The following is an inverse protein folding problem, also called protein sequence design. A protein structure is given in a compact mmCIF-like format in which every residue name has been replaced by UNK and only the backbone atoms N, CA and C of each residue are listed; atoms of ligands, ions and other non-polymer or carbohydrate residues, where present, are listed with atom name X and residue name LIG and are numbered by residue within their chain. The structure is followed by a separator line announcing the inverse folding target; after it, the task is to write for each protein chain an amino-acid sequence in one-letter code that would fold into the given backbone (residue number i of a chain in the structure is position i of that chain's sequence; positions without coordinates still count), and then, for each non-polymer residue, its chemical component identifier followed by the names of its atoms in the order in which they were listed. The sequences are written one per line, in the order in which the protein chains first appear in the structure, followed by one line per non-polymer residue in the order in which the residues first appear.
data_IF_820250178837
#
_entry.id   IF_820250178837
#
_cell.length_a   1.000
_cell.length_b   1.000
_cell.length_c   1.000
_cell.angle_alpha   90.00
_cell.angle_beta   90.00
_cell.angle_gamma   90.00
#
_symmetry.space_group_name_H-M   'P 1'
#
loop_
_entity.id
_entity.type
_entity.pdbx_description
1 polymer ?
#
# COMPACT_ATOMS: atom_id res chain seq x y z
N UNK A 1 -38.01 -23.64 -40.33
CA UNK A 1 -37.21 -23.96 -39.45
C UNK A 1 -36.38 -22.53 -38.62
N UNK A 2 -36.85 -22.00 -37.65
CA UNK A 2 -35.72 -21.07 -36.78
C UNK A 2 -35.79 -21.52 -35.26
N UNK A 3 -34.25 -22.31 -35.57
CA UNK A 3 -33.56 -22.06 -33.43
C UNK A 3 -33.71 -21.11 -33.26
N UNK A 4 -34.28 -21.18 -31.67
CA UNK A 4 -34.15 -20.66 -30.91
C UNK A 4 -33.01 -20.32 -30.21
N UNK A 5 -32.32 -19.15 -29.97
CA UNK A 5 -30.94 -19.37 -29.63
C UNK A 5 -31.18 -18.54 -28.12
N UNK A 6 -31.00 -19.68 -27.26
CA UNK A 6 -31.09 -19.35 -25.62
C UNK A 6 -30.04 -18.61 -25.02
N UNK A 7 -29.78 -17.36 -25.15
CA UNK A 7 -28.56 -17.13 -24.48
C UNK A 7 -28.61 -16.68 -22.83
N UNK A 8 -28.49 -17.71 -22.32
CA UNK A 8 -28.58 -18.09 -21.06
C UNK A 8 -28.05 -16.60 -20.22
N UNK A 9 -28.83 -15.81 -19.69
CA UNK A 9 -28.34 -14.65 -18.89
C UNK A 9 -27.46 -15.30 -17.53
N UNK A 10 -26.18 -15.83 -17.17
CA UNK A 10 -25.58 -16.05 -16.25
C UNK A 10 -25.49 -14.80 -15.42
N UNK A 11 -26.43 -14.47 -14.65
CA UNK A 11 -26.54 -13.17 -14.04
C UNK A 11 -25.59 -13.21 -12.77
N UNK A 12 -24.90 -12.14 -13.25
CA UNK A 12 -23.88 -12.12 -11.80
C UNK A 12 -24.36 -12.31 -10.10
N UNK A 13 -24.03 -12.77 -9.23
CA UNK A 13 -24.68 -13.54 -8.29
C UNK A 13 -24.63 -12.42 -7.43
N UNK A 14 -25.79 -12.16 -6.71
CA UNK A 14 -26.09 -11.04 -5.51
C UNK A 14 -24.76 -10.92 -4.83
N UNK A 15 -23.78 -11.89 -4.38
CA UNK A 15 -22.80 -11.91 -3.79
C UNK A 15 -21.65 -11.15 -4.44
N UNK A 16 -21.82 -11.37 -5.56
CA UNK A 16 -20.54 -11.12 -6.66
C UNK A 16 -20.54 -9.24 -6.95
N UNK A 17 -21.87 -9.12 -6.68
CA UNK A 17 -21.96 -7.94 -6.84
C UNK A 17 -21.65 -7.09 -5.74
N UNK A 18 -22.45 -7.10 -4.35
CA UNK A 18 -21.52 -7.15 -2.97
C UNK A 18 -19.79 -6.97 -3.36
N UNK A 19 -19.11 -7.91 -3.49
CA UNK A 19 -17.97 -8.07 -3.08
C UNK A 19 -17.44 -7.38 -4.54
N UNK A 20 -17.75 -6.96 -5.73
CA UNK A 20 -17.01 -6.10 -6.26
C UNK A 20 -17.10 -4.55 -5.60
N UNK A 21 -18.94 -4.08 -5.09
CA UNK A 21 -18.72 -2.85 -4.59
C UNK A 21 -17.91 -2.72 -3.11
N UNK A 22 -17.33 -3.70 -2.46
CA UNK A 22 -16.59 -3.19 -1.26
C UNK A 22 -15.18 -2.91 -1.83
N UNK A 23 -14.72 -3.70 -2.94
CA UNK A 23 -13.72 -3.79 -3.54
C UNK A 23 -13.07 -2.08 -3.94
N UNK A 24 -14.78 -1.71 -4.54
CA UNK A 24 -14.51 -0.51 -5.25
C UNK A 24 -14.49 0.86 -4.31
N UNK A 25 -15.25 0.85 -2.87
CA UNK A 25 -15.17 1.66 -2.20
C UNK A 25 -13.49 1.55 -1.35
N UNK A 26 -13.12 0.24 -1.16
CA UNK A 26 -12.11 0.23 0.01
C UNK A 26 -10.90 1.09 -1.96
N UNK A 27 -10.71 0.62 -2.61
CA UNK A 27 -9.70 1.67 -3.47
C UNK A 27 -9.69 3.05 -3.52
N UNK A 28 -11.63 3.08 -3.39
CA UNK A 28 -11.41 4.81 -3.36
C UNK A 28 -11.45 5.45 -1.83
N UNK A 29 -11.38 5.09 -1.20
CA UNK A 29 -11.00 5.32 0.37
C UNK A 29 -9.57 5.16 0.67
N UNK A 30 -8.84 4.44 -0.20
CA UNK A 30 -7.22 4.27 -0.63
C UNK A 30 -6.73 5.76 -1.43
N UNK A 31 -7.70 5.87 -2.54
CA UNK A 31 -6.90 7.01 -3.11
C UNK A 31 -7.45 8.15 -2.54
N UNK A 32 -8.88 8.25 -1.52
CA UNK A 32 -9.25 10.04 -0.90
C UNK A 32 -7.56 9.60 0.24
N UNK A 33 -7.64 8.63 1.30
CA UNK A 33 -6.15 9.19 1.76
C UNK A 33 -4.85 9.91 1.50
N UNK A 34 -4.42 8.62 -0.08
CA UNK A 34 -3.34 9.12 -0.61
C UNK A 34 -3.78 10.98 -1.19
N UNK A 35 -4.71 11.18 -1.74
CA UNK A 35 -4.53 12.28 -2.34
C UNK A 35 -4.77 13.64 -0.78
N UNK A 36 -5.64 12.96 0.19
CA UNK A 36 -4.96 14.09 1.25
C UNK A 36 -3.66 14.23 1.92
N UNK A 37 -2.60 13.30 1.86
CA UNK A 37 -1.49 13.05 2.08
C UNK A 37 -0.50 14.28 1.30
N UNK A 38 -0.92 13.76 0.07
CA UNK A 38 -0.44 14.74 -0.82
C UNK A 38 -0.63 16.00 -0.93
N UNK A 39 -1.95 17.00 -0.44
CA UNK A 39 -2.18 17.73 -0.21
C UNK A 39 -1.84 18.34 0.81
N UNK A 40 -1.61 17.62 1.65
CA UNK A 40 -0.92 18.19 2.93
C UNK A 40 0.58 18.51 2.94
N UNK A 41 1.11 17.66 1.97
CA UNK A 41 2.81 17.61 2.01
C UNK A 41 3.49 19.18 0.92
N UNK A 42 2.54 19.63 -0.12
CA UNK A 42 2.54 20.51 -0.96
C UNK A 42 2.38 21.87 -0.02
N UNK A 43 3.09 22.93 0.25
CA UNK A 43 3.25 24.01 1.00
C UNK A 43 1.88 24.83 0.09
N UNK A 44 2.20 24.96 -0.84
CA UNK A 44 1.58 25.87 -2.07
C UNK A 44 0.00 25.68 -1.78
N UNK A 45 -0.63 24.71 -1.73
CA UNK A 45 -1.81 23.81 -1.37
C UNK A 45 -2.44 23.62 0.32
N UNK A 46 -1.59 23.03 0.87
CA UNK A 46 -2.11 23.00 2.23
C UNK A 46 -3.20 23.50 2.52
N UNK A 47 -3.06 24.89 3.06
CA UNK A 47 -3.74 25.75 3.34
C UNK A 47 -5.01 26.57 3.23
N UNK A 48 -5.28 26.38 1.65
CA UNK A 48 -5.88 26.08 0.78
C UNK A 48 -7.47 25.44 0.37
N UNK A 49 -8.30 26.47 1.00
CA UNK A 49 -9.92 25.39 1.05
C UNK A 49 -10.09 24.98 0.39
N UNK A 50 -10.27 25.22 -0.90
CA UNK A 50 -10.71 24.80 -2.47
C UNK A 50 -9.55 25.07 -3.31
N UNK A 51 -9.12 23.12 -3.67
CA UNK A 51 -8.67 23.01 -4.44
C UNK A 51 -8.51 21.65 -5.48
N UNK A 52 -8.39 22.02 -6.96
CA UNK A 52 -8.82 21.12 -7.85
C UNK A 52 -7.65 19.99 -7.32
N UNK A 53 -8.31 18.65 -7.62
CA UNK A 53 -7.08 17.80 -7.73
C UNK A 53 -5.90 17.73 -8.74
N UNK A 54 -5.92 18.46 -10.05
CA UNK A 54 -5.01 18.95 -11.16
C UNK A 54 -4.28 19.39 -10.55
N UNK A 55 -4.81 20.96 -9.76
CA UNK A 55 -4.08 21.84 -9.25
C UNK A 55 -3.17 21.28 -8.01
N UNK A 56 -3.35 20.24 -7.15
CA UNK A 56 -2.58 19.45 -6.58
C UNK A 56 -1.33 18.52 -7.02
N UNK A 57 -1.99 18.29 -8.04
CA UNK A 57 -0.45 17.53 -9.04
C UNK A 57 0.22 18.16 -9.59
N UNK A 58 -0.17 19.34 -10.23
CA UNK A 58 0.72 20.40 -11.15
C UNK A 58 1.44 21.19 -10.11
N UNK A 59 1.20 21.56 -8.77
CA UNK A 59 1.89 22.00 -7.77
C UNK A 59 2.73 21.04 -7.04
N UNK A 60 2.23 20.04 -7.04
CA UNK A 60 3.44 18.52 -6.28
C UNK A 60 4.69 18.57 -7.14
N UNK A 61 4.50 18.71 -8.57
CA UNK A 61 5.21 18.89 -9.48
C UNK A 61 6.53 19.96 -9.74
N UNK A 62 6.09 21.16 -9.03
CA UNK A 62 6.99 22.16 -9.10
C UNK A 62 7.68 22.34 -7.96
N UNK A 63 6.75 21.95 -6.46
CA UNK A 63 7.23 21.38 -5.49
C UNK A 63 8.57 20.55 -5.36
N UNK A 64 8.23 19.40 -6.27
CA UNK A 64 9.23 18.65 -6.66
C UNK A 64 10.75 18.96 -7.71
N UNK A 65 10.40 19.85 -8.32
CA UNK A 65 11.26 20.36 -8.79
C UNK A 65 11.83 21.47 -7.72
N UNK A 66 11.57 22.07 -7.33
CA UNK A 66 12.79 23.27 -6.64
C UNK A 66 13.15 22.57 -5.22
N UNK A 67 12.64 21.22 -4.23
CA UNK A 67 13.35 20.63 -4.09
C UNK A 67 13.89 20.08 -4.46
N UNK A 68 14.39 19.63 -5.32
CA UNK A 68 15.18 19.14 -6.62
C UNK A 68 16.65 19.99 -6.67
N UNK A 69 16.34 21.35 -6.96
CA UNK A 69 17.29 22.75 -7.46
C UNK A 69 17.42 22.92 -6.00
N UNK A 70 16.86 22.81 -4.83
CA UNK A 70 18.13 23.40 -3.78
C UNK A 70 18.33 21.96 -3.43
N UNK A 71 18.23 21.01 -3.32
CA UNK A 71 19.54 19.87 -3.22
C UNK A 71 20.79 19.58 -3.74
N UNK A 72 20.55 19.94 -5.46
CA UNK A 72 21.69 19.98 -6.41
C UNK A 72 22.46 21.57 -5.54
N UNK A 73 21.40 22.60 -5.41
CA UNK A 73 22.22 23.82 -5.47
C UNK A 73 23.24 23.55 -3.82
N UNK A 74 23.04 22.54 -2.84
CA UNK A 74 23.16 22.45 -1.38
C UNK A 74 24.94 21.52 -2.14
N UNK A 75 24.47 20.65 -2.64
CA UNK A 75 25.18 19.53 -3.06
C UNK A 75 26.66 20.24 -3.75
N UNK A 76 26.71 21.36 -4.79
CA UNK A 76 27.83 22.12 -5.63
C UNK A 76 28.44 23.29 -4.42
N UNK A 77 27.55 23.31 -3.44
CA UNK A 77 28.36 24.42 -2.54
C UNK A 77 29.05 23.83 -1.63
N UNK A 78 28.93 22.46 -1.10
CA UNK A 78 29.54 21.31 -0.70
C UNK A 78 30.43 20.66 -1.10
N UNK A 79 30.62 20.41 -2.21
CA UNK A 79 31.24 19.57 -3.56
C UNK A 79 31.74 19.78 -4.74
N UNK A 80 31.73 21.43 -4.84
CA UNK A 80 32.33 21.60 -5.89
C UNK A 80 31.89 20.90 -7.34
N UNK A 81 33.07 21.00 -8.37
CA UNK A 81 33.25 19.57 -9.30
C UNK A 81 32.90 18.51 -8.74
N UNK A 82 32.66 17.75 -7.74
CA UNK A 82 32.49 16.34 -7.63
C UNK A 82 30.85 16.24 -7.01
N UNK A 83 30.32 17.48 -7.10
CA UNK A 83 28.69 17.17 -6.61
C UNK A 83 28.40 16.09 -7.48
N UNK A 84 28.62 16.08 -8.69
CA UNK A 84 27.96 15.01 -9.89
C UNK A 84 27.82 13.52 -9.52
N UNK A 85 29.43 13.21 -9.17
CA UNK A 85 29.78 11.98 -8.82
C UNK A 85 29.15 11.55 -7.31
N UNK A 86 29.00 12.37 -6.60
CA UNK A 86 28.62 12.20 -5.06
C UNK A 86 26.84 12.05 -5.11
N UNK A 87 26.31 13.34 -5.89
CA UNK A 87 25.06 13.18 -5.96
C UNK A 87 24.22 11.23 -6.77
N UNK A 88 25.19 10.89 -7.78
CA UNK A 88 24.86 9.75 -8.17
C UNK A 88 25.60 8.43 -7.90
N UNK A 89 26.40 8.69 -6.81
CA UNK A 89 26.58 7.71 -5.53
C UNK A 89 25.08 7.74 -4.45
N UNK A 90 24.98 8.55 -3.91
CA UNK A 90 23.97 8.94 -2.90
C UNK A 90 22.80 8.32 -3.55
N UNK A 91 22.15 8.83 -4.77
CA UNK A 91 20.78 7.98 -5.30
C UNK A 91 20.47 6.37 -5.69
N UNK A 92 22.34 5.88 -6.49
CA UNK A 92 22.32 4.58 -6.13
C UNK A 92 22.37 3.67 -4.90
N UNK A 93 22.35 4.48 -3.56
CA UNK A 93 22.76 3.84 -2.63
C UNK A 93 20.81 3.93 -1.75
N UNK A 94 20.18 4.80 -1.73
CA UNK A 94 18.74 5.43 -1.75
C UNK A 94 18.16 4.12 -2.47
N UNK A 95 18.09 4.22 -3.86
CA UNK A 95 16.97 3.26 -4.69
C UNK A 95 17.89 1.88 -4.51
N UNK A 96 18.99 1.29 -4.13
CA UNK A 96 19.57 -0.22 -3.29
C UNK A 96 18.45 -0.26 -2.23
N UNK A 97 18.50 0.67 -1.26
CA UNK A 97 17.63 0.25 0.28
C UNK A 97 16.19 0.28 -0.07
N UNK A 98 15.58 1.49 -0.93
CA UNK A 98 14.60 0.89 -1.41
C UNK A 98 14.06 -0.80 -1.71
N UNK A 99 14.84 -0.67 -2.55
CA UNK A 99 14.48 -2.01 -3.38
C UNK A 99 14.50 -3.45 -2.62
N UNK A 100 15.45 -3.44 -1.41
CA UNK A 100 15.56 -4.03 -0.50
C UNK A 100 14.52 -4.35 0.21
N UNK A 101 13.88 -3.26 0.61
CA UNK A 101 13.23 -3.33 1.72
C UNK A 101 11.56 -3.58 1.37
N UNK A 102 10.92 -3.67 0.04
CA UNK A 102 10.26 -3.77 -0.83
C UNK A 102 10.08 -4.94 -1.35
N UNK A 103 11.12 -6.11 -1.10
CA UNK A 103 11.18 -7.49 -1.34
C UNK A 103 10.81 -8.22 0.20
N UNK A 104 10.99 -7.82 1.30
CA UNK A 104 11.19 -8.56 2.19
C UNK A 104 9.64 -8.49 3.39
N UNK A 105 8.28 -8.54 2.41
CA UNK A 105 7.08 -8.71 3.02
C UNK A 105 6.86 -9.81 2.17
N UNK A 106 7.19 -11.00 2.09
CA UNK A 106 5.74 -11.93 2.09
C UNK A 106 6.94 -13.67 1.70
N UNK A 107 7.03 -13.95 3.32
CA UNK A 107 7.41 -15.37 3.99
C UNK A 107 7.15 -15.42 4.83
N UNK A 108 6.71 -16.39 5.51
CA UNK A 108 6.84 -17.40 7.24
C UNK A 108 7.79 -18.07 6.81
N UNK A 109 9.42 -17.84 7.60
CA UNK A 109 9.61 -19.38 7.38
C UNK A 109 10.47 -19.76 8.93
N UNK A 110 10.67 -20.91 9.39
CA UNK A 110 10.37 -21.58 10.76
C UNK A 110 12.46 -21.22 11.03
N UNK A 111 12.33 -21.57 12.02
CA UNK A 111 13.36 -22.45 13.28
C UNK A 111 14.92 -21.57 12.72
N UNK A 112 15.31 -20.74 14.17
CA UNK A 112 16.69 -21.09 14.89
C UNK A 112 16.56 -20.74 16.19
N UNK A 113 16.70 -22.10 16.78
CA UNK A 113 17.05 -21.99 18.19
C UNK A 113 18.85 -21.42 19.21
N UNK A 114 18.62 -20.14 19.99
CA UNK A 114 19.40 -20.65 21.13
C UNK A 114 19.34 -18.92 21.74
N UNK A 115 18.13 -19.21 22.46
CA UNK A 115 18.74 -18.25 24.14
C UNK A 115 17.78 -18.51 25.35
N UNK A 116 18.01 -19.16 26.38
CA UNK A 116 17.19 -19.46 27.43
C UNK A 116 17.82 -18.17 28.46
N UNK A 117 17.26 -18.00 29.66
CA UNK A 117 15.67 -17.82 29.82
C UNK A 117 15.71 -16.62 31.36
N UNK A 118 14.87 -15.52 31.14
CA UNK A 118 14.53 -14.70 32.41
C UNK A 118 13.14 -14.06 32.39
N UNK A 119 12.22 -14.83 33.61
CA UNK A 119 11.46 -14.17 34.26
C UNK A 119 10.28 -13.76 33.54
N UNK A 120 9.48 -14.91 33.62
CA UNK A 120 7.67 -14.84 33.97
C UNK A 120 7.11 -13.52 34.96
N UNK A 121 5.89 -13.48 33.87
CA UNK A 121 4.70 -12.62 34.98
C UNK A 121 3.72 -12.99 33.32
N UNK A 122 2.94 -13.81 34.26
CA UNK A 122 1.17 -13.72 33.70
C UNK A 122 0.52 -12.83 34.46
N UNK A 123 -0.74 -12.61 34.98
CA UNK A 123 -1.76 -13.43 33.97
C UNK A 123 -2.71 -12.22 33.48
N UNK A 124 -3.53 -11.95 31.71
CA UNK A 124 -4.86 -11.56 32.20
C UNK A 124 -5.63 -12.35 30.63
N UNK A 125 -6.79 -12.57 31.43
CA UNK A 125 -7.68 -13.32 30.48
C UNK A 125 -8.51 -12.93 29.59
N UNK A 126 -8.36 -12.83 27.91
CA UNK A 126 -9.92 -13.63 27.37
C UNK A 126 -9.48 -13.78 26.55
N UNK A 127 -9.69 -15.40 26.06
CA UNK A 127 -9.59 -15.76 24.99
C UNK A 127 -11.16 -16.36 24.26
N UNK A 128 -11.92 -14.96 23.21
CA UNK A 128 -13.14 -15.37 22.73
C UNK A 128 -13.29 -16.34 21.64
N UNK A 129 -13.55 -17.39 21.70
CA UNK A 129 -14.36 -18.41 21.09
C UNK A 129 -14.50 -17.65 19.33
N UNK A 130 -13.25 -18.42 18.31
CA UNK A 130 -13.53 -18.38 16.84
C UNK A 130 -14.30 -20.03 16.62
N UNK A 131 -15.43 -19.58 16.78
CA UNK A 131 -16.89 -20.55 15.92
C UNK A 131 -16.40 -20.39 14.71
N UNK A 132 -15.46 -21.93 14.37
CA UNK A 132 -16.02 -22.20 12.85
C UNK A 132 -16.97 -22.27 12.36
N UNK A 133 -16.91 -21.52 11.18
CA UNK A 133 -18.55 -21.34 10.47
C UNK A 133 -18.84 -22.69 10.02
N UNK A 134 -20.05 -23.26 10.00
CA UNK A 134 -20.49 -24.85 10.10
C UNK A 134 -20.44 -25.15 8.47
N UNK A 135 -20.51 -24.01 7.78
CA UNK A 135 -20.64 -24.56 6.26
C UNK A 135 -19.39 -25.76 5.75
N UNK A 136 -18.02 -26.07 6.71
CA UNK A 136 -17.23 -26.82 6.10
C UNK A 136 -17.53 -28.50 6.54
N UNK A 137 -18.72 -28.77 7.03
CA UNK A 137 -19.14 -30.39 7.24
C UNK A 137 -19.88 -30.95 6.13
N UNK A 138 -18.87 -31.20 5.00
CA UNK A 138 -19.48 -31.63 4.11
C UNK A 138 -19.56 -33.54 4.51
N UNK A 139 -21.08 -33.41 4.89
CA UNK A 139 -21.46 -35.03 5.19
C UNK A 139 -21.07 -36.38 4.13
N UNK A 140 -20.05 -37.03 3.86
CA UNK A 140 -20.00 -37.75 3.30
C UNK A 140 -20.89 -38.78 3.46
N UNK A 141 -21.62 -39.43 2.46
CA UNK A 141 -22.60 -40.05 2.63
C UNK A 141 -21.56 -41.47 2.20
N UNK A 142 -21.82 -42.59 3.25
CA UNK A 142 -21.24 -43.80 2.75
C UNK A 142 -22.08 -44.71 1.81
N UNK A 143 -21.74 -45.41 0.93
CA UNK A 143 -22.16 -46.29 -0.04
C UNK A 143 -22.37 -47.57 0.97
#
# INVERSE_FOLDING_TARGET
MVTMTSYRHYGVSAAQVVARRQVRMHLRKIREREYSKLRALVPSVASKQKVTKVQVIEEAVRYIEELHATLLERFRQKHGNMAEDKAQETVRTFVSRMMTQTSSTNLPDHHNDNIPPLVRHSPSTFEKQKSQPSFLLRKRRKI
#
